data_IF_204050585307
#
_entry.id   IF_204050585307
#
_cell.length_a   1.000
_cell.length_b   1.000
_cell.length_c   1.000
_cell.angle_alpha   90.00
_cell.angle_beta   90.00
_cell.angle_gamma   90.00
#
_symmetry.space_group_name_H-M   'P 1'
#
loop_
_entity.id
_entity.type
_entity.pdbx_description
1 polymer ?
#
# COMPACT_ATOMS: atom_id res chain seq x y z
N UNK A 1 28.29 -33.32 32.65
CA UNK A 1 28.48 -34.24 31.62
C UNK A 1 27.70 -33.76 30.53
N UNK A 2 29.13 -34.41 29.32
CA UNK A 2 28.83 -33.88 27.54
C UNK A 2 27.25 -35.12 27.52
N UNK A 3 26.90 -34.36 26.86
CA UNK A 3 25.75 -34.95 25.72
C UNK A 3 26.21 -35.11 24.30
N UNK A 4 26.89 -35.42 23.83
CA UNK A 4 26.98 -35.38 22.28
C UNK A 4 25.76 -36.15 21.34
N UNK A 5 24.54 -35.88 21.47
CA UNK A 5 23.92 -36.14 21.02
C UNK A 5 22.77 -35.50 19.44
N UNK A 6 23.45 -34.45 19.09
CA UNK A 6 22.59 -33.47 18.31
C UNK A 6 23.82 -34.05 16.82
N UNK A 7 24.84 -34.59 16.89
CA UNK A 7 25.42 -34.44 15.45
C UNK A 7 24.57 -35.52 13.98
N UNK A 8 23.97 -36.35 14.90
CA UNK A 8 23.07 -37.18 13.54
C UNK A 8 21.61 -37.07 13.42
N UNK A 9 21.37 -35.54 13.09
CA UNK A 9 19.94 -34.98 12.49
C UNK A 9 20.59 -34.34 11.02
N UNK A 10 21.52 -34.06 10.95
CA UNK A 10 22.14 -33.22 9.99
C UNK A 10 22.43 -33.56 8.32
N UNK A 11 22.13 -35.37 8.53
CA UNK A 11 22.73 -36.04 7.40
C UNK A 11 21.98 -36.72 6.28
N UNK A 12 20.46 -36.71 6.39
CA UNK A 12 19.52 -36.73 5.47
C UNK A 12 18.16 -35.89 4.69
N UNK A 13 18.50 -34.73 4.75
CA UNK A 13 17.16 -34.02 4.03
C UNK A 13 17.81 -32.79 2.81
N UNK A 14 18.91 -33.75 2.51
CA UNK A 14 19.90 -33.06 1.03
C UNK A 14 19.22 -33.25 -0.05
N UNK A 15 18.07 -33.64 0.08
CA UNK A 15 18.16 -34.16 -1.43
C UNK A 15 16.46 -34.45 -2.35
N UNK A 16 15.90 -33.12 -2.73
CA UNK A 16 15.06 -33.04 -3.32
C UNK A 16 14.82 -31.26 -3.56
N UNK A 17 15.79 -31.12 -4.75
CA UNK A 17 15.64 -29.83 -5.59
C UNK A 17 16.10 -30.69 -7.18
N UNK A 18 15.37 -30.91 -7.61
CA UNK A 18 15.72 -30.77 -9.04
C UNK A 18 14.01 -31.03 -10.23
N UNK A 19 13.50 -30.28 -10.62
CA UNK A 19 12.44 -30.41 -12.13
C UNK A 19 11.67 -30.32 -11.51
N UNK A 20 11.07 -28.63 -11.72
CA UNK A 20 9.84 -28.27 -12.65
C UNK A 20 9.85 -27.26 -13.14
N UNK A 21 10.97 -26.52 -13.67
CA UNK A 21 11.07 -25.27 -14.50
C UNK A 21 10.52 -25.48 -15.67
N UNK A 22 9.26 -25.02 -15.80
CA UNK A 22 8.45 -25.33 -17.44
C UNK A 22 8.68 -23.97 -18.08
N UNK A 23 10.05 -23.78 -18.75
CA UNK A 23 10.05 -22.48 -19.74
C UNK A 23 8.84 -23.28 -20.90
N UNK A 24 8.23 -22.37 -20.64
CA UNK A 24 7.35 -22.34 -21.94
C UNK A 24 6.51 -20.83 -22.58
N UNK A 25 7.68 -20.07 -22.97
CA UNK A 25 6.90 -19.13 -24.06
C UNK A 25 7.96 -18.78 -25.01
N UNK A 26 7.42 -18.82 -26.31
CA UNK A 26 7.00 -17.60 -26.81
C UNK A 26 5.69 -18.35 -27.75
N UNK A 27 4.48 -17.27 -28.07
CA UNK A 27 4.10 -16.95 -29.14
C UNK A 27 3.45 -15.67 -28.72
N UNK A 28 4.48 -14.40 -29.62
CA UNK A 28 4.22 -12.87 -30.19
C UNK A 28 3.56 -13.21 -31.42
N UNK A 29 2.22 -12.54 -31.06
CA UNK A 29 1.28 -12.24 -32.63
C UNK A 29 2.38 -11.22 -32.89
N UNK A 30 2.84 -11.26 -34.51
CA UNK A 30 3.57 -10.25 -34.78
C UNK A 30 2.26 -9.12 -35.66
N UNK A 31 1.72 -8.19 -34.97
CA UNK A 31 1.26 -7.29 -34.95
C UNK A 31 1.85 -6.64 -36.59
N UNK A 32 1.00 -6.42 -37.63
CA UNK A 32 1.96 -5.23 -39.05
C UNK A 32 2.47 -4.06 -38.82
N UNK A 33 3.33 -3.68 -39.55
CA UNK A 33 3.83 -2.64 -39.51
C UNK A 33 2.65 -1.24 -40.33
N UNK A 34 2.34 -0.54 -40.07
CA UNK A 34 1.52 0.59 -40.35
C UNK A 34 2.61 1.72 -40.86
N UNK A 35 2.96 1.62 -41.76
CA UNK A 35 3.57 2.94 -42.50
C UNK A 35 2.35 3.50 -43.20
N UNK A 36 2.54 5.04 -42.71
CA UNK A 36 1.79 5.81 -43.76
C UNK A 36 2.41 7.59 -43.51
N UNK A 37 2.51 7.84 -44.14
CA UNK A 37 3.57 9.26 -44.46
C UNK A 37 3.41 10.65 -44.23
N UNK A 38 4.14 11.73 -44.39
CA UNK A 38 3.74 13.20 -43.51
C UNK A 38 2.65 13.76 -43.83
N UNK A 39 1.73 14.89 -43.05
CA UNK A 39 1.10 15.96 -43.54
C UNK A 39 1.86 16.97 -42.72
N UNK A 40 2.39 17.90 -43.59
CA UNK A 40 2.83 18.93 -43.50
C UNK A 40 1.75 20.27 -43.15
N UNK A 41 2.42 20.86 -42.02
CA UNK A 41 1.64 22.08 -41.59
C UNK A 41 1.28 23.16 -42.54
N UNK A 42 0.44 24.28 -42.27
CA UNK A 42 0.37 25.11 -41.35
C UNK A 42 -0.98 25.74 -41.10
N UNK A 43 -0.81 27.28 -40.10
CA UNK A 43 -1.34 28.24 -39.05
C UNK A 43 -2.64 28.15 -38.70
N UNK A 44 -3.33 28.83 -37.56
CA UNK A 44 -3.54 29.64 -37.30
C UNK A 44 -3.86 29.55 -35.59
N UNK A 45 -3.59 30.94 -35.24
CA UNK A 45 -3.05 31.26 -33.72
C UNK A 45 -4.51 31.71 -33.25
N UNK A 46 -5.14 31.01 -32.53
CA UNK A 46 -6.82 31.30 -31.73
C UNK A 46 -6.45 31.59 -30.30
N UNK A 47 -5.97 32.63 -30.16
CA UNK A 47 -5.78 32.97 -28.52
C UNK A 47 -7.47 32.87 -27.64
N UNK A 48 -7.05 32.20 -26.75
CA UNK A 48 -8.23 31.56 -25.99
C UNK A 48 -7.91 32.51 -24.75
N UNK A 49 -9.20 33.11 -24.23
CA UNK A 49 -8.84 33.99 -22.96
C UNK A 49 -8.30 32.96 -21.37
N UNK A 50 -7.29 34.09 -20.41
CA UNK A 50 -7.22 33.11 -19.58
C UNK A 50 -8.32 32.72 -18.81
N UNK A 51 -9.25 31.43 -18.49
CA UNK A 51 -9.96 31.24 -17.43
C UNK A 51 -8.82 31.28 -16.51
N UNK A 52 -9.52 32.38 -15.43
CA UNK A 52 -8.74 32.34 -14.24
C UNK A 52 -8.86 30.92 -13.30
N UNK A 53 -7.70 30.66 -13.01
CA UNK A 53 -7.62 29.32 -12.02
C UNK A 53 -8.26 29.62 -10.94
N UNK A 54 -8.96 29.03 -10.35
CA UNK A 54 -9.41 28.92 -8.88
C UNK A 54 -8.45 29.28 -7.95
N UNK A 55 -8.07 30.18 -7.33
CA UNK A 55 -7.01 29.95 -6.41
C UNK A 55 -7.31 28.87 -4.99
N UNK A 56 -7.20 28.03 -5.40
CA UNK A 56 -7.21 26.90 -4.61
C UNK A 56 -6.34 27.19 -3.14
N UNK A 57 -7.21 28.00 -1.97
CA UNK A 57 -6.61 27.70 -0.26
C UNK A 57 -6.08 26.66 -0.09
N UNK A 58 -4.88 26.96 0.61
CA UNK A 58 -4.30 25.88 1.26
C UNK A 58 -5.34 25.15 2.04
N UNK A 59 -5.07 24.17 2.50
CA UNK A 59 -5.62 23.51 3.34
C UNK A 59 -5.37 24.23 5.16
N UNK A 60 -5.95 24.71 5.46
CA UNK A 60 -5.20 25.24 6.74
C UNK A 60 -5.06 24.26 7.91
N UNK A 61 -4.06 24.22 7.98
CA UNK A 61 -3.32 22.48 9.13
C UNK A 61 -4.22 23.62 10.48
N UNK A 62 -5.13 23.17 10.98
CA UNK A 62 -6.09 22.47 12.22
C UNK A 62 -5.02 22.19 13.36
N UNK A 63 -3.97 23.52 13.50
CA UNK A 63 -2.59 23.40 14.45
C UNK A 63 -3.44 23.31 16.11
N UNK A 64 -4.40 23.35 16.64
CA UNK A 64 -4.86 23.26 17.96
C UNK A 64 -4.25 22.05 18.57
N UNK A 65 -3.97 21.57 19.94
CA UNK A 65 -3.39 20.98 20.91
C UNK A 65 -4.40 19.38 20.64
N UNK A 66 -4.05 18.72 20.00
CA UNK A 66 -4.60 17.13 20.14
C UNK A 66 -4.81 16.72 21.01
N UNK A 67 -6.35 16.37 21.41
CA UNK A 67 -6.55 15.84 22.16
C UNK A 67 -6.02 14.61 22.60
N UNK A 68 -5.68 13.68 23.83
CA UNK A 68 -5.25 12.74 24.38
C UNK A 68 -6.17 11.94 23.44
N UNK A 69 -5.33 10.90 23.34
CA UNK A 69 -6.66 9.28 22.85
C UNK A 69 -7.72 9.07 23.59
N UNK A 70 -9.00 8.85 23.55
CA UNK A 70 -9.76 7.86 24.90
C UNK A 70 -8.92 6.75 25.79
N UNK A 71 -10.05 6.37 26.70
CA UNK A 71 -9.06 5.55 27.58
C UNK A 71 -9.22 3.91 26.12
N UNK A 72 -8.12 3.53 26.54
CA UNK A 72 -7.86 1.99 25.57
C UNK A 72 -7.70 2.40 24.05
N UNK A 73 -7.75 3.35 23.46
CA UNK A 73 -7.29 4.21 22.57
C UNK A 73 -6.40 4.06 22.69
N UNK A 74 -5.19 4.07 21.37
CA UNK A 74 -3.43 3.88 21.07
C UNK A 74 -3.62 5.14 19.65
N UNK A 75 -2.33 5.57 19.86
CA UNK A 75 -1.95 6.30 18.44
C UNK A 75 -0.78 5.59 18.13
N UNK A 76 -1.12 4.78 16.39
CA UNK A 76 0.18 4.69 15.60
C UNK A 76 0.45 5.62 14.61
N UNK A 77 1.45 5.55 14.02
CA UNK A 77 2.09 6.29 12.97
C UNK A 77 2.94 5.64 12.42
N UNK A 78 2.90 6.10 10.62
CA UNK A 78 4.00 5.00 9.84
C UNK A 78 3.17 5.36 7.91
N UNK A 79 4.15 4.50 7.43
CA UNK A 79 3.18 4.49 6.12
C UNK A 79 2.39 4.10 5.70
N UNK A 80 0.91 4.02 5.15
CA UNK A 80 0.22 3.16 4.81
C UNK A 80 0.52 2.65 3.74
N UNK A 81 0.51 0.81 3.78
CA UNK A 81 0.38 -0.10 2.92
C UNK A 81 -0.92 -0.93 2.36
N UNK A 82 -0.43 -1.30 1.18
CA UNK A 82 -1.25 -2.32 0.97
C UNK A 82 -1.13 -3.49 1.85
N UNK A 83 -2.15 -4.26 1.84
CA UNK A 83 -1.97 -5.64 2.63
C UNK A 83 -2.13 -6.58 1.33
N UNK A 84 -1.83 -8.09 1.46
CA UNK A 84 -1.95 -9.12 0.48
C UNK A 84 -3.02 -9.56 -0.35
N UNK A 85 -4.41 -8.86 0.62
CA UNK A 85 -5.70 -8.62 -0.27
C UNK A 85 -6.68 -7.39 -0.80
N UNK A 86 -6.78 -7.71 -1.43
CA UNK A 86 -7.43 -6.38 -2.30
C UNK A 86 -7.88 -5.49 -1.02
N UNK A 87 -7.30 -3.91 -0.96
CA UNK A 87 -8.56 -3.15 -0.02
C UNK A 87 -8.04 -3.48 1.20
N UNK A 88 -7.14 -4.45 1.81
CA UNK A 88 -6.64 -4.47 2.82
C UNK A 88 -5.44 -3.15 3.14
N UNK A 89 -5.26 -2.69 3.85
CA UNK A 89 -4.64 -1.56 4.48
C UNK A 89 -3.97 -1.73 5.39
N UNK A 90 -2.74 -1.49 6.06
CA UNK A 90 -1.38 -1.35 7.06
C UNK A 90 -1.02 0.00 7.44
N UNK A 91 -0.59 -0.04 8.71
CA UNK A 91 -0.19 0.61 9.38
C UNK A 91 1.41 0.25 10.66
N UNK A 92 2.14 0.48 10.39
CA UNK A 92 3.23 -0.07 11.34
C UNK A 92 2.94 -1.80 12.42
N UNK A 93 2.32 -2.51 11.08
CA UNK A 93 2.00 -4.07 11.51
C UNK A 93 0.72 -4.52 12.40
N UNK A 94 -0.02 -3.25 11.96
CA UNK A 94 -1.90 -3.06 12.29
C UNK A 94 -2.81 -3.17 10.84
N UNK A 95 -3.86 -4.12 10.87
CA UNK A 95 -4.41 -3.70 9.86
C UNK A 95 -5.34 -2.64 9.83
N UNK A 96 -5.95 -1.59 9.01
CA UNK A 96 -6.71 -0.96 9.69
C UNK A 96 -8.13 -0.88 8.85
N UNK A 97 -9.23 -0.94 10.32
CA UNK A 97 -10.81 -1.00 9.98
C UNK A 97 -11.37 0.20 9.92
N UNK A 98 -11.99 0.25 8.52
CA UNK A 98 -12.94 1.44 8.63
C UNK A 98 -12.03 2.71 8.20
N UNK A 99 -12.33 4.12 8.60
CA UNK A 99 -11.08 5.24 8.99
C UNK A 99 -11.33 5.74 7.26
N UNK A 100 -10.92 6.91 7.08
CA UNK A 100 -11.31 8.12 5.62
C UNK A 100 -10.25 7.88 4.96
N UNK A 101 -10.78 7.18 3.76
CA UNK A 101 -10.05 6.44 2.81
C UNK A 101 -9.38 8.00 1.84
N UNK A 102 -9.75 8.75 1.90
CA UNK A 102 -8.84 9.84 1.43
C UNK A 102 -7.50 10.58 1.85
N UNK A 103 -7.53 10.04 3.78
CA UNK A 103 -6.26 10.31 4.21
C UNK A 103 -5.68 9.17 4.26
N UNK A 104 -6.32 7.66 4.38
CA UNK A 104 -5.14 6.55 4.76
C UNK A 104 -5.27 5.52 2.93
N UNK A 105 -4.52 6.56 1.99
CA UNK A 105 -4.26 5.85 1.01
C UNK A 105 -2.72 5.16 0.69
N UNK A 106 -2.60 4.06 0.04
CA UNK A 106 -0.72 3.42 0.53
C UNK A 106 -0.06 4.43 0.34
N UNK A 107 1.24 4.38 0.61
CA UNK A 107 2.27 5.46 0.17
C UNK A 107 1.66 6.79 0.97
N UNK A 108 0.96 7.20 1.67
CA UNK A 108 0.78 8.05 2.56
C UNK A 108 1.08 8.35 3.83
N UNK A 109 1.79 9.09 4.52
CA UNK A 109 2.73 8.80 6.04
C UNK A 109 1.08 9.82 6.49
N UNK A 110 0.85 9.19 7.51
CA UNK A 110 -0.17 9.03 8.43
C UNK A 110 0.10 8.89 10.04
N UNK A 111 -0.89 9.60 10.97
CA UNK A 111 -1.09 9.59 12.57
C UNK A 111 -2.40 8.77 12.33
N UNK A 112 -2.57 8.11 12.98
CA UNK A 112 -3.92 6.95 13.10
C UNK A 112 -4.27 6.63 14.55
N UNK A 113 -5.46 7.38 15.46
CA UNK A 113 -5.81 7.02 16.51
C UNK A 113 -7.12 6.26 16.56
N UNK A 114 -7.11 4.88 16.94
CA UNK A 114 -7.50 4.14 17.35
C UNK A 114 -7.61 2.68 18.35
N UNK A 115 -7.94 2.22 18.46
CA UNK A 115 -8.03 0.43 19.13
C UNK A 115 -7.83 -0.77 18.54
N UNK A 116 -6.56 -1.13 19.00
CA UNK A 116 -6.01 -2.76 18.32
C UNK A 116 -7.13 -3.71 19.22
N UNK A 117 -7.48 -4.59 18.04
CA UNK A 117 -8.77 -5.74 18.25
C UNK A 117 -8.62 -6.99 17.96
N UNK A 118 -7.72 -7.63 18.49
CA UNK A 118 -6.78 -9.06 18.41
C UNK A 118 -7.77 -10.01 18.60
N UNK A 119 -9.11 -10.08 18.67
CA UNK A 119 -10.42 -10.63 18.61
C UNK A 119 -11.23 -10.95 17.53
N UNK A 120 -10.69 -9.65 16.54
CA UNK A 120 -11.21 -9.69 15.73
C UNK A 120 -11.14 -10.62 14.59
N UNK A 121 -12.07 -10.92 14.37
CA UNK A 121 -12.12 -11.91 12.58
C UNK A 121 -12.21 -11.13 11.45
N UNK A 122 -11.29 -11.11 10.66
CA UNK A 122 -10.88 -10.16 9.23
C UNK A 122 -10.48 -11.72 8.41
N UNK A 123 -11.29 -10.87 7.02
CA UNK A 123 -10.59 -11.76 5.78
C UNK A 123 -9.00 -11.72 5.50
N UNK A 124 -8.85 -10.63 5.61
CA UNK A 124 -7.01 -10.51 5.56
C UNK A 124 -6.32 -10.55 5.95
N UNK A 125 -6.19 -11.12 7.16
CA UNK A 125 -5.58 -11.88 8.26
C UNK A 125 -4.39 -11.72 8.34
N UNK A 126 -4.22 -10.34 8.40
CA UNK A 126 -2.63 -9.65 8.28
C UNK A 126 -2.50 -8.89 9.68
N UNK A 127 -1.76 -9.11 10.48
CA UNK A 127 -1.37 -8.10 11.57
C UNK A 127 -2.43 -8.26 12.82
N UNK A 128 -2.13 -7.34 13.22
CA UNK A 128 -3.50 -6.75 14.75
C UNK A 128 -4.76 -5.91 14.26
N UNK A 129 -5.78 -6.42 14.07
CA UNK A 129 -7.10 -5.31 13.52
C UNK A 129 -7.11 -4.12 14.13
N UNK A 130 -7.12 -2.67 13.64
CA UNK A 130 -6.95 -1.85 14.79
C UNK A 130 -7.90 -0.81 13.72
N UNK A 131 -9.18 -0.40 14.77
CA UNK A 131 -10.64 0.05 14.57
C UNK A 131 -9.99 1.80 14.58
N UNK A 132 -10.02 2.39 13.48
CA UNK A 132 -9.55 3.70 13.24
C UNK A 132 -10.79 4.34 13.72
N UNK A 133 -10.60 5.35 14.86
CA UNK A 133 -11.13 6.39 15.32
C UNK A 133 -11.28 7.72 14.54
N UNK A 134 -9.38 8.07 14.42
CA UNK A 134 -9.55 9.27 13.48
C UNK A 134 -7.99 9.45 12.87
N UNK A 135 -7.91 9.34 11.66
CA UNK A 135 -6.66 10.01 11.04
C UNK A 135 -6.27 11.00 10.17
N UNK A 136 -5.12 11.61 10.92
CA UNK A 136 -4.85 12.59 9.84
C UNK A 136 -2.73 12.30 9.14
N UNK A 137 -2.73 12.95 8.11
CA UNK A 137 -1.61 12.67 7.49
C UNK A 137 -0.48 13.73 8.45
N UNK A 138 0.79 12.70 8.19
CA UNK A 138 1.49 13.59 9.00
C UNK A 138 3.24 14.08 8.50
#
# INVERSE_FOLDING_TARGET
>A
MKTPRMALVALVAGAALTACGGTDTPSRPEGPPVTSAPGTEPAGPSTAPPIASPTVLPPTKSSGPSLPPGPGATEISGTVTAGVEPGCLMVDGFQLIGGPRDVLAPGTKVTVTGKPQPDLLTTCQQGIPFTVESARRS
#
